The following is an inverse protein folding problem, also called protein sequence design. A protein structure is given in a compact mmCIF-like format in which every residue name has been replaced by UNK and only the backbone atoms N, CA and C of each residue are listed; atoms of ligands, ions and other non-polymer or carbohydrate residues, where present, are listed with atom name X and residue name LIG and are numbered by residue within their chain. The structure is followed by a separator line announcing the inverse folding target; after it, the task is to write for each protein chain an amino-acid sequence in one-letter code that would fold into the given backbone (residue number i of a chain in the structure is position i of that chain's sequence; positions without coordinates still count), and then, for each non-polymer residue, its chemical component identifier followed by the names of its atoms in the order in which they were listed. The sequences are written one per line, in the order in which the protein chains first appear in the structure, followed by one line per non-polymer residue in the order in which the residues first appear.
data_IF_671780279135
#
_entry.id   IF_671780279135
#
_cell.length_a   1.000
_cell.length_b   1.000
_cell.length_c   1.000
_cell.angle_alpha   90.00
_cell.angle_beta   90.00
_cell.angle_gamma   90.00
#
_symmetry.space_group_name_H-M   'P 1'
#
loop_
_entity.id
_entity.type
_entity.pdbx_description
1 polymer ?
#
# COMPACT_ATOMS: atom_id res chain seq x y z
N UNK A 1 8.11 -28.62 1.53
CA UNK A 1 9.48 -29.20 1.52
C UNK A 1 9.16 -29.97 2.91
N UNK A 2 8.54 -30.91 2.56
CA UNK A 2 8.53 -32.25 3.82
C UNK A 2 10.09 -32.57 3.53
N UNK A 3 10.57 -32.96 4.48
CA UNK A 3 11.97 -34.29 4.53
C UNK A 3 11.59 -35.04 5.62
N UNK A 4 11.70 -36.50 4.92
CA UNK A 4 11.58 -37.68 5.72
C UNK A 4 12.63 -37.79 6.64
N UNK A 5 12.85 -38.75 7.79
CA UNK A 5 14.11 -38.69 8.59
C UNK A 5 15.27 -39.08 8.16
N UNK A 6 15.10 -39.73 7.15
CA UNK A 6 16.64 -40.14 5.92
C UNK A 6 16.88 -39.18 5.22
N UNK A 7 16.78 -38.12 5.00
CA UNK A 7 17.63 -37.05 3.99
C UNK A 7 17.21 -37.31 2.87
N UNK A 8 16.54 -38.16 1.90
CA UNK A 8 16.34 -38.29 0.54
C UNK A 8 15.16 -37.46 -0.28
N UNK A 9 15.63 -36.43 -1.04
CA UNK A 9 14.64 -36.23 -1.96
C UNK A 9 14.07 -37.04 -2.94
N UNK A 10 12.52 -37.27 -2.36
CA UNK A 10 11.74 -37.85 -3.67
C UNK A 10 11.24 -36.52 -4.33
N UNK A 11 11.04 -36.87 -5.74
CA UNK A 11 10.15 -35.73 -6.45
C UNK A 11 8.94 -35.70 -5.99
N UNK A 12 8.16 -34.25 -5.32
CA UNK A 12 7.13 -34.20 -4.97
C UNK A 12 6.52 -33.89 -6.05
N UNK A 13 5.85 -34.67 -7.03
CA UNK A 13 4.99 -33.98 -8.16
C UNK A 13 3.79 -33.48 -7.38
N UNK A 14 4.03 -31.92 -7.61
CA UNK A 14 3.31 -31.24 -7.34
C UNK A 14 2.14 -31.13 -8.47
N UNK A 15 0.73 -32.28 -8.90
CA UNK A 15 -0.07 -32.14 -9.96
C UNK A 15 -0.51 -30.80 -9.59
N UNK A 16 -0.87 -29.81 -10.58
CA UNK A 16 -0.71 -28.78 -11.06
C UNK A 16 -2.34 -29.29 -11.22
N UNK A 17 -3.46 -29.23 -10.67
CA UNK A 17 -4.63 -29.24 -11.37
C UNK A 17 -4.90 -27.82 -11.78
N UNK A 18 -5.20 -27.78 -12.83
CA UNK A 18 -6.06 -26.67 -14.08
C UNK A 18 -7.30 -26.33 -12.68
N UNK A 19 -6.95 -25.26 -11.73
CA UNK A 19 -8.18 -24.84 -11.19
C UNK A 19 -8.44 -23.50 -12.57
N UNK A 20 -9.25 -23.83 -13.21
CA UNK A 20 -9.87 -23.16 -14.20
C UNK A 20 -10.67 -22.09 -13.28
N UNK A 21 -9.62 -20.83 -13.44
CA UNK A 21 -10.29 -19.65 -12.75
C UNK A 21 -11.69 -19.23 -13.93
N UNK A 22 -12.97 -19.63 -13.35
CA UNK A 22 -13.65 -19.79 -13.55
C UNK A 22 -14.16 -17.79 -13.42
N UNK A 23 -13.74 -17.18 -14.49
CA UNK A 23 -14.01 -15.93 -14.67
C UNK A 23 -15.71 -15.32 -15.43
N UNK A 24 -16.51 -16.36 -14.68
CA UNK A 24 -18.04 -16.21 -14.67
C UNK A 24 -18.61 -15.38 -13.45
N UNK A 25 -19.01 -13.79 -13.81
CA UNK A 25 -19.15 -12.88 -13.31
C UNK A 25 -19.90 -13.13 -12.04
N UNK A 26 -19.41 -12.74 -11.00
CA UNK A 26 -19.72 -13.66 -9.52
C UNK A 26 -21.11 -12.76 -9.22
N UNK A 27 -22.20 -13.95 -9.25
CA UNK A 27 -23.91 -13.48 -8.79
C UNK A 27 -23.54 -13.43 -7.55
N UNK A 28 -24.43 -11.97 -7.15
CA UNK A 28 -24.83 -11.46 -5.88
C UNK A 28 -25.98 -13.10 -5.74
N UNK A 29 -25.56 -13.65 -4.39
CA UNK A 29 -26.39 -15.01 -3.91
C UNK A 29 -25.73 -16.04 -3.79
N UNK A 30 -24.34 -16.34 -4.08
CA UNK A 30 -23.82 -17.52 -4.17
C UNK A 30 -23.24 -18.29 -2.72
N UNK A 31 -22.67 -16.51 -1.78
CA UNK A 31 -22.19 -17.50 -0.95
C UNK A 31 -22.94 -16.68 0.17
N UNK A 32 -24.03 -17.41 0.88
CA UNK A 32 -24.78 -17.32 1.96
C UNK A 32 -23.66 -18.13 3.32
N UNK A 33 -23.35 -16.55 3.63
CA UNK A 33 -22.91 -17.16 5.10
C UNK A 33 -23.66 -17.66 6.13
N UNK A 34 -23.56 -18.55 6.54
CA UNK A 34 -24.10 -19.36 7.52
C UNK A 34 -23.84 -18.28 9.48
N UNK A 35 -23.08 -17.56 9.29
CA UNK A 35 -22.94 -16.62 10.06
C UNK A 35 -23.72 -15.50 10.37
N UNK A 36 -24.65 -15.00 10.87
CA UNK A 36 -25.63 -14.00 11.42
C UNK A 36 -24.85 -12.65 11.75
N UNK A 37 -25.26 -11.84 10.51
CA UNK A 37 -23.99 -10.20 11.03
C UNK A 37 -24.95 -9.61 11.94
N UNK A 38 -23.83 -9.21 12.78
CA UNK A 38 -23.94 -7.77 13.87
C UNK A 38 -24.37 -6.38 12.87
N UNK A 39 -23.69 -6.36 12.16
CA UNK A 39 -24.05 -5.13 11.16
C UNK A 39 -23.88 -5.35 9.60
N UNK A 40 -24.81 -4.18 9.19
CA UNK A 40 -25.26 -4.64 7.69
C UNK A 40 -25.29 -3.26 6.83
N UNK A 41 -24.62 -3.13 5.93
CA UNK A 41 -24.97 -1.95 4.65
C UNK A 41 -25.63 -2.40 3.60
N UNK A 42 -26.74 -1.87 3.83
CA UNK A 42 -28.04 -2.25 3.05
C UNK A 42 -28.51 -1.18 1.86
N UNK A 43 -28.67 -1.89 0.57
CA UNK A 43 -29.31 -0.94 -0.40
C UNK A 43 -28.20 -0.40 -1.39
N UNK A 44 -26.89 -0.64 -0.93
CA UNK A 44 -26.30 0.00 -1.37
C UNK A 44 -25.45 -0.92 -3.14
N UNK A 45 -24.51 0.18 -3.94
CA UNK A 45 -23.71 -0.24 -5.04
C UNK A 45 -22.81 -0.68 -4.39
N UNK A 46 -22.20 -2.13 -4.66
CA UNK A 46 -20.51 -2.27 -4.34
C UNK A 46 -20.12 -2.70 -5.11
N UNK A 47 -18.75 -1.46 -5.74
CA UNK A 47 -17.74 -1.69 -6.53
C UNK A 47 -16.97 -3.02 -6.64
N UNK A 48 -17.74 -3.35 -8.49
CA UNK A 48 -17.24 -4.86 -8.46
C UNK A 48 -18.42 -5.76 -8.28
N UNK A 49 -19.13 -5.36 -7.79
CA UNK A 49 -20.46 -6.56 -7.36
C UNK A 49 -21.63 -6.10 -7.42
N UNK A 50 -22.01 -4.55 -7.89
CA UNK A 50 -23.32 -4.39 -8.10
C UNK A 50 -24.24 -3.86 -6.83
N UNK A 51 -25.42 -4.05 -7.25
CA UNK A 51 -26.33 -3.38 -5.73
C UNK A 51 -26.59 -5.33 -4.99
N UNK A 52 -26.11 -4.42 -3.84
CA UNK A 52 -26.18 -5.89 -3.09
C UNK A 52 -25.64 -5.38 -1.30
N UNK A 53 -26.01 -5.95 -0.24
CA UNK A 53 -25.98 -5.72 1.20
C UNK A 53 -24.74 -6.54 1.28
N UNK A 54 -24.00 -6.14 1.87
CA UNK A 54 -22.72 -6.12 3.05
C UNK A 54 -22.90 -6.77 4.30
N UNK A 55 -22.59 -8.04 4.33
CA UNK A 55 -23.00 -8.84 6.01
C UNK A 55 -21.27 -8.38 6.46
N UNK A 56 -21.47 -7.97 7.93
CA UNK A 56 -20.39 -7.83 8.85
C UNK A 56 -20.43 -8.15 10.22
N UNK A 57 -20.12 -9.09 11.09
CA UNK A 57 -19.59 -9.68 11.78
C UNK A 57 -18.14 -9.33 12.29
N UNK A 58 -17.62 -8.62 13.87
CA UNK A 58 -16.50 -8.56 14.49
C UNK A 58 -16.02 -8.04 13.36
N UNK A 59 -16.05 -7.04 12.91
CA UNK A 59 -15.26 -6.49 12.05
C UNK A 59 -15.15 -6.92 10.39
N UNK A 60 -15.28 -8.05 10.43
CA UNK A 60 -15.05 -9.01 9.27
C UNK A 60 -16.31 -9.01 8.07
N UNK A 61 -15.92 -8.89 6.52
CA UNK A 61 -17.28 -9.12 6.19
C UNK A 61 -17.53 -10.20 5.97
N UNK A 62 -18.55 -10.84 6.05
CA UNK A 62 -19.31 -12.31 6.29
C UNK A 62 -20.14 -12.52 5.21
N UNK A 63 -20.62 -11.75 4.46
CA UNK A 63 -21.10 -12.05 3.07
C UNK A 63 -21.77 -10.60 2.08
N UNK A 64 -21.65 -11.08 0.67
CA UNK A 64 -22.21 -10.06 0.06
C UNK A 64 -23.18 -10.38 -0.53
N UNK A 65 -24.48 -10.44 -0.50
CA UNK A 65 -25.50 -10.68 -0.94
C UNK A 65 -26.72 -10.07 -1.40
N UNK A 66 -27.75 -10.74 -1.75
CA UNK A 66 -28.42 -10.17 -2.85
C UNK A 66 -29.42 -8.81 -1.05
N UNK A 67 -29.98 -7.79 -2.37
CA UNK A 67 -30.18 -6.57 -1.41
C UNK A 67 -31.51 -6.91 -0.69
N UNK A 68 -32.01 -6.39 0.89
CA UNK A 68 -32.89 -6.90 1.46
C UNK A 68 -32.87 -8.03 1.96
N UNK A 69 -31.91 -9.13 2.09
CA UNK A 69 -31.82 -10.34 2.59
C UNK A 69 -32.14 -10.10 4.00
N UNK A 70 -33.10 -10.77 4.33
CA UNK A 70 -33.42 -11.25 5.89
C UNK A 70 -32.56 -11.54 6.73
N UNK A 71 -32.29 -10.66 7.62
CA UNK A 71 -31.64 -10.88 9.11
C UNK A 71 -31.90 -10.71 10.42
N UNK A 72 -31.59 -11.25 11.46
CA UNK A 72 -31.87 -11.37 12.53
C UNK A 72 -32.37 -10.20 13.06
N UNK A 73 -33.27 -9.62 13.73
CA UNK A 73 -33.93 -8.44 14.03
C UNK A 73 -32.78 -7.65 15.64
N UNK A 74 -31.65 -8.22 15.82
CA UNK A 74 -30.88 -7.78 17.04
C UNK A 74 -30.06 -7.18 15.94
N UNK A 75 -29.44 -7.42 14.79
CA UNK A 75 -28.80 -6.92 13.48
C UNK A 75 -28.90 -5.25 13.10
N UNK A 76 -27.49 -4.65 13.11
CA UNK A 76 -27.68 -3.20 13.05
C UNK A 76 -27.65 -2.67 11.28
N UNK A 77 -28.26 -1.92 11.28
CA UNK A 77 -28.82 -2.08 9.58
C UNK A 77 -27.94 0.11 9.76
N UNK A 78 -27.01 0.08 8.69
CA UNK A 78 -26.99 1.26 7.84
C UNK A 78 -27.62 1.11 6.51
N UNK A 79 -28.30 1.92 6.25
CA UNK A 79 -29.27 2.43 5.20
C UNK A 79 -28.38 2.58 4.24
N UNK A 80 -27.48 2.87 3.26
CA UNK A 80 -26.69 2.80 1.74
C UNK A 80 -27.27 3.21 0.65
N UNK A 81 -28.93 2.95 0.15
CA UNK A 81 -29.51 3.19 -0.46
C UNK A 81 -29.09 4.75 -1.32
N UNK A 82 -28.45 4.12 -2.74
CA UNK A 82 -28.21 5.31 -3.82
C UNK A 82 -26.72 6.07 -3.82
N UNK A 83 -26.11 5.03 -2.26
CA UNK A 83 -24.89 5.42 -2.13
C UNK A 83 -23.70 4.09 -3.22
N UNK A 84 -22.34 4.43 -3.08
CA UNK A 84 -21.81 3.54 -3.82
C UNK A 84 -20.58 3.03 -2.53
N UNK A 85 -20.67 1.51 -2.75
CA UNK A 85 -19.64 1.07 -1.76
C UNK A 85 -18.43 0.96 -2.16
N UNK A 86 -16.96 1.15 -1.90
CA UNK A 86 -15.91 0.52 -1.99
C UNK A 86 -15.04 0.64 -0.96
N UNK A 87 -13.87 0.11 -1.03
CA UNK A 87 -13.05 -0.26 -0.16
C UNK A 87 -12.01 0.66 0.64
N UNK A 88 -11.39 0.90 1.91
CA UNK A 88 -10.81 2.03 1.90
C UNK A 88 -9.83 1.62 1.44
N UNK A 89 -8.82 3.28 1.31
CA UNK A 89 -7.28 2.79 0.59
C UNK A 89 -5.97 2.16 1.68
N UNK A 90 -5.21 1.96 1.22
CA UNK A 90 -4.12 1.71 1.59
C UNK A 90 -3.09 2.78 0.84
N UNK A 91 -2.66 3.60 2.45
CA UNK A 91 -1.59 4.99 1.47
C UNK A 91 0.00 4.00 2.02
N UNK A 92 0.70 4.14 0.54
CA UNK A 92 1.64 2.85 0.48
C UNK A 92 3.32 4.13 1.09
N UNK A 93 3.21 5.62 1.45
CA UNK A 93 4.05 6.19 2.03
C UNK A 93 3.50 6.95 2.71
N UNK A 94 3.90 6.97 3.79
CA UNK A 94 3.33 7.67 5.38
C UNK A 94 5.06 8.10 6.41
N UNK A 95 4.65 9.31 7.29
CA UNK A 95 6.01 9.13 8.13
C UNK A 95 5.05 9.31 9.75
N UNK A 96 4.59 8.47 10.22
CA UNK A 96 3.39 8.55 11.27
C UNK A 96 4.35 9.11 12.68
N UNK A 97 5.57 8.38 12.74
CA UNK A 97 6.13 8.93 14.00
C UNK A 97 6.86 10.87 13.73
N UNK A 98 6.72 10.99 12.72
CA UNK A 98 6.88 12.17 12.00
C UNK A 98 5.77 13.34 12.54
N UNK A 99 5.00 12.57 12.33
CA UNK A 99 3.59 13.80 12.03
C UNK A 99 2.19 12.20 12.63
N UNK A 100 2.26 12.21 14.37
CA UNK A 100 1.77 11.08 14.55
C UNK A 100 -0.62 11.07 14.59
N UNK A 101 -0.57 11.22 13.19
CA UNK A 101 -2.05 11.56 13.61
C UNK A 101 -2.75 10.36 12.66
N UNK A 102 -2.55 9.33 13.19
CA UNK A 102 -3.08 7.78 12.65
C UNK A 102 -4.84 7.82 12.63
N UNK A 103 -5.35 8.22 13.71
CA UNK A 103 -6.65 8.56 13.49
C UNK A 103 -7.36 9.47 12.70
N UNK A 104 -6.63 10.50 12.18
CA UNK A 104 -7.22 11.55 11.12
C UNK A 104 -6.83 10.99 9.89
N UNK A 105 -6.10 10.26 9.60
CA UNK A 105 -5.92 9.31 8.57
C UNK A 105 -6.79 7.93 7.94
N UNK A 106 -7.30 7.60 9.29
CA UNK A 106 -8.81 6.75 9.24
C UNK A 106 -9.69 7.34 9.23
N UNK A 107 -10.15 8.62 9.78
CA UNK A 107 -11.53 9.06 9.73
C UNK A 107 -11.25 9.72 8.21
N UNK A 108 -10.11 9.82 7.10
CA UNK A 108 -9.69 10.57 5.84
C UNK A 108 -10.18 9.26 5.00
N UNK A 109 -10.10 8.02 5.56
CA UNK A 109 -11.05 6.97 4.51
C UNK A 109 -9.56 5.61 4.34
N UNK A 110 -8.22 6.10 5.47
CA UNK A 110 -7.28 5.41 5.11
C UNK A 110 -7.51 4.21 6.30
N UNK A 111 -7.11 2.98 5.72
CA UNK A 111 -7.38 1.61 5.91
C UNK A 111 -6.15 1.04 6.74
N UNK A 112 -5.32 1.02 6.09
CA UNK A 112 -3.81 0.81 5.88
C UNK A 112 -2.93 1.88 5.70
N UNK A 113 -1.55 1.23 6.11
CA UNK A 113 -0.61 2.71 5.37
C UNK A 113 1.00 1.82 5.84
N UNK A 114 2.19 2.38 5.22
CA UNK A 114 3.15 1.57 4.74
C UNK A 114 4.06 2.86 5.12
N UNK A 115 5.04 2.71 6.33
CA UNK A 115 5.42 4.27 6.91
C UNK A 115 7.00 3.88 6.65
N UNK A 116 7.49 4.48 5.97
CA UNK A 116 9.51 4.37 5.33
C UNK A 116 10.08 5.69 5.72
N UNK A 117 10.62 5.30 7.08
CA UNK A 117 10.95 5.95 7.97
C UNK A 117 10.40 6.90 9.24
N UNK A 118 11.37 5.75 10.57
CA UNK A 118 10.37 5.74 11.61
C UNK A 118 12.13 5.76 12.74
N UNK A 119 12.01 6.06 13.88
CA UNK A 119 13.20 5.79 15.16
C UNK A 119 12.46 4.19 14.85
N UNK A 120 13.55 3.37 15.81
CA UNK A 120 13.26 2.18 16.14
C UNK A 120 11.77 1.70 16.93
N UNK A 121 12.02 2.62 18.02
CA UNK A 121 10.42 2.81 18.36
C UNK A 121 8.73 2.81 18.11
N UNK A 122 9.25 2.86 16.75
CA UNK A 122 8.35 2.53 16.17
C UNK A 122 7.65 1.86 15.96
N UNK A 123 8.39 0.50 15.97
CA UNK A 123 8.07 -0.83 16.29
C UNK A 123 6.96 -1.39 17.51
N UNK A 124 7.07 -0.49 18.47
CA UNK A 124 6.57 -0.49 20.17
C UNK A 124 5.34 0.12 19.85
N UNK A 125 5.03 1.20 18.84
CA UNK A 125 3.75 1.81 18.67
C UNK A 125 2.46 1.17 18.10
N UNK A 126 1.60 1.32 18.92
CA UNK A 126 0.06 1.28 18.35
C UNK A 126 -0.34 2.28 17.66
N UNK A 127 -0.58 2.02 16.50
CA UNK A 127 -1.41 3.62 15.60
C UNK A 127 -3.14 2.68 15.39
N UNK A 128 -3.60 1.97 16.04
CA UNK A 128 -4.64 1.76 15.85
C UNK A 128 -5.94 3.12 15.50
N UNK A 129 -6.80 2.79 14.33
CA UNK A 129 -6.87 1.60 14.14
C UNK A 129 -6.71 0.95 12.61
N UNK A 130 -5.17 1.98 12.17
CA UNK A 130 -4.93 1.67 10.68
C UNK A 130 -3.75 0.03 11.38
N UNK A 131 -4.09 -0.66 9.91
CA UNK A 131 -3.10 -1.65 9.59
C UNK A 131 -1.54 -0.40 9.25
N UNK A 132 -0.71 -1.17 9.97
CA UNK A 132 0.80 -0.26 10.05
C UNK A 132 1.87 -1.09 9.66
N UNK A 133 2.00 -1.29 8.23
CA UNK A 133 3.78 -1.72 8.12
C UNK A 133 4.81 -0.85 8.53
N UNK A 134 6.09 -0.68 8.42
CA UNK A 134 6.91 0.15 8.45
C UNK A 134 8.17 -0.49 8.07
N UNK A 135 9.29 0.48 7.85
CA UNK A 135 10.29 0.18 7.49
C UNK A 135 11.70 0.58 8.97
N UNK A 136 10.87 1.31 10.03
CA UNK A 136 11.77 1.37 10.81
C UNK A 136 12.97 2.62 10.46
N UNK A 137 14.10 2.70 10.51
CA UNK A 137 15.56 3.46 10.38
C UNK A 137 15.76 3.35 8.90
N UNK A 138 16.15 4.45 8.20
CA UNK A 138 16.45 4.20 6.48
C UNK A 138 17.81 4.00 6.76
N UNK A 139 18.31 2.74 5.89
CA UNK A 139 19.25 2.50 6.00
C UNK A 139 20.77 3.02 5.20
N UNK A 140 21.79 4.39 5.50
CA UNK A 140 22.03 5.50 5.07
C UNK A 140 23.43 5.10 5.01
N UNK A 141 23.90 5.81 4.24
CA UNK A 141 25.65 6.30 4.63
C UNK A 141 25.87 7.12 6.27
N UNK A 142 27.64 6.99 6.37
CA UNK A 142 27.43 8.33 6.92
C UNK A 142 27.79 9.37 6.83
N UNK A 143 26.77 10.05 7.93
CA UNK A 143 25.99 11.43 7.70
C UNK A 143 25.45 11.78 6.73
N UNK A 144 24.73 10.49 6.53
CA UNK A 144 23.87 10.69 4.45
C UNK A 144 22.55 11.09 5.18
N UNK A 145 21.35 11.58 4.28
CA UNK A 145 20.21 11.54 4.31
C UNK A 145 19.62 10.51 5.00
N UNK A 146 18.73 10.56 5.73
CA UNK A 146 17.73 12.12 6.70
C UNK A 146 18.68 12.58 7.77
N UNK A 147 20.10 12.22 8.06
CA UNK A 147 20.46 11.77 9.53
C UNK A 147 20.91 13.34 9.66
N UNK A 148 21.48 13.63 8.99
CA UNK A 148 22.19 15.44 9.00
C UNK A 148 20.53 16.42 8.89
N UNK A 149 19.36 15.79 8.93
CA UNK A 149 18.73 16.92 8.61
C UNK A 149 17.03 16.67 9.38
N UNK A 150 15.80 16.55 8.89
CA UNK A 150 14.64 16.08 9.60
C UNK A 150 15.04 14.90 10.17
N UNK A 151 15.72 14.09 10.24
CA UNK A 151 15.57 12.86 10.43
C UNK A 151 16.56 12.50 11.24
N UNK A 152 17.54 13.47 12.20
CA UNK A 152 18.38 13.61 13.12
C UNK A 152 18.24 12.54 14.52
N UNK A 153 16.68 12.12 14.84
CA UNK A 153 16.65 11.63 15.73
C UNK A 153 16.47 10.25 15.80
N UNK A 154 17.04 9.89 15.00
CA UNK A 154 17.15 8.26 14.89
C UNK A 154 16.05 7.76 13.68
N UNK A 155 16.12 8.67 12.64
CA UNK A 155 15.45 8.33 11.32
C UNK A 155 16.46 7.49 10.07
N UNK A 156 17.52 7.41 10.81
CA UNK A 156 18.77 6.52 9.75
C UNK A 156 19.58 5.95 10.76
N UNK A 157 19.97 4.60 10.01
CA UNK A 157 21.00 3.62 10.56
C UNK A 157 22.44 4.28 9.42
N UNK A 158 23.11 4.70 10.45
CA UNK A 158 24.45 4.90 9.42
C UNK A 158 24.99 4.28 9.20
N UNK A 159 25.88 3.42 8.20
CA UNK A 159 26.51 2.46 7.57
C UNK A 159 28.17 2.84 6.71
N UNK A 160 29.36 2.51 6.77
CA UNK A 160 30.13 2.73 6.30
C UNK A 160 30.49 1.77 5.58
N UNK A 161 29.87 0.79 5.25
CA UNK A 161 30.36 -0.44 4.08
C UNK A 161 29.29 -1.56 4.28
N UNK A 162 29.43 -2.41 3.27
CA UNK A 162 28.39 -3.37 2.92
C UNK A 162 28.27 -4.33 4.32
N UNK A 163 29.28 -4.91 4.92
CA UNK A 163 28.69 -5.50 5.84
C UNK A 163 27.83 -4.39 7.47
N UNK A 164 28.67 -3.43 7.44
CA UNK A 164 27.44 -2.01 8.25
C UNK A 164 26.32 -2.32 7.83
N UNK A 165 25.48 -2.36 6.26
CA UNK A 165 24.63 -2.18 5.79
C UNK A 165 23.50 -3.62 5.70
N UNK A 166 24.14 -4.66 5.55
CA UNK A 166 23.61 -6.40 5.47
C UNK A 166 23.71 -6.27 7.67
N UNK A 167 24.53 -5.77 8.45
CA UNK A 167 23.82 -5.91 9.86
C UNK A 167 22.57 -5.19 10.39
N UNK A 168 22.53 -3.55 9.47
CA UNK A 168 21.36 -2.59 10.00
C UNK A 168 20.70 -3.53 9.14
N UNK A 169 19.99 -3.95 7.94
CA UNK A 169 18.99 -4.99 7.54
C UNK A 169 18.90 -5.89 8.37
N UNK A 170 19.42 -6.51 8.76
CA UNK A 170 19.40 -7.96 9.66
C UNK A 170 18.43 -7.30 11.25
N UNK A 171 19.34 -6.45 11.50
CA UNK A 171 18.74 -5.90 12.68
C UNK A 171 17.51 -4.90 12.76
N UNK A 172 16.89 -4.57 11.35
CA UNK A 172 15.63 -4.57 10.96
C UNK A 172 14.33 -5.09 11.06
N UNK A 173 15.07 -6.25 10.21
CA UNK A 173 13.65 -7.50 9.90
C UNK A 173 13.83 -8.13 11.34
N UNK A 174 14.65 -8.35 12.57
CA UNK A 174 14.29 -8.77 13.95
C UNK A 174 13.85 -8.09 14.57
N UNK A 175 13.71 -6.40 13.99
CA UNK A 175 12.59 -5.55 15.31
C UNK A 175 11.53 -5.95 14.65
N UNK A 176 11.22 -6.29 13.55
CA UNK A 176 9.63 -6.06 12.76
C UNK A 176 9.52 -5.00 11.97
N UNK A 177 10.81 -4.84 11.14
CA UNK A 177 10.59 -4.16 9.80
C UNK A 177 10.21 -5.22 8.71
N UNK A 178 8.66 -4.48 7.91
CA UNK A 178 8.46 -5.13 6.97
C UNK A 178 8.81 -5.15 5.49
N UNK A 179 9.40 -3.79 5.08
CA UNK A 179 10.52 -3.36 4.21
C UNK A 179 11.38 -2.83 4.51
N UNK A 180 12.61 -2.43 3.83
CA UNK A 180 13.68 -1.48 3.81
C UNK A 180 13.88 -0.60 3.26
N UNK A 181 13.78 0.55 3.92
CA UNK A 181 14.31 1.88 3.13
C UNK A 181 15.48 2.23 2.82
N UNK A 182 16.23 2.82 1.65
CA UNK A 182 17.14 2.93 0.93
C UNK A 182 17.10 4.25 0.89
N UNK A 183 17.90 5.34 1.02
CA UNK A 183 18.23 6.62 0.45
C UNK A 183 19.39 6.60 -0.50
N UNK A 184 19.49 6.71 -2.34
CA UNK A 184 20.23 6.91 -3.12
C UNK A 184 19.50 8.44 -3.59
N UNK A 185 20.50 8.80 -2.81
CA UNK A 185 20.69 11.16 -3.05
C UNK A 185 21.58 11.50 -3.00
N UNK A 186 22.19 12.54 -2.93
CA UNK A 186 23.07 13.42 -2.19
C UNK A 186 24.26 13.10 -2.59
N UNK A 187 25.28 13.72 -1.97
CA UNK A 187 26.89 13.71 -1.74
C UNK A 187 27.46 12.36 -0.91
N UNK A 188 26.61 12.24 0.21
CA UNK A 188 26.92 11.28 1.19
C UNK A 188 26.04 10.20 1.18
N UNK A 189 26.06 9.12 0.18
CA UNK A 189 25.13 7.82 0.11
C UNK A 189 25.92 6.75 0.27
N UNK A 190 25.27 5.46 0.36
CA UNK A 190 25.97 4.13 0.40
C UNK A 190 26.53 3.92 -0.93
N UNK A 191 28.01 3.18 -1.26
CA UNK A 191 28.18 3.10 -2.14
C UNK A 191 27.65 2.04 -3.23
N UNK A 192 27.71 1.42 -4.34
CA UNK A 192 27.22 0.70 -4.80
C UNK A 192 27.23 -0.62 -4.11
N UNK A 193 27.83 -1.22 -3.82
CA UNK A 193 28.47 -2.45 -3.52
C UNK A 193 27.71 -2.51 -2.26
N UNK A 194 27.30 -1.36 -0.79
CA UNK A 194 26.73 -1.61 -0.10
C UNK A 194 25.52 -1.11 0.22
N UNK A 195 24.89 -1.06 -1.32
CA UNK A 195 23.60 -0.68 -1.59
C UNK A 195 22.90 -2.13 -1.78
N UNK A 196 23.99 -2.83 -2.90
CA UNK A 196 23.38 -4.37 -3.17
C UNK A 196 23.72 -5.30 -1.98
N UNK A 197 24.82 -4.63 -1.38
CA UNK A 197 24.57 -5.98 -0.17
C UNK A 197 23.34 -5.93 1.09
N UNK A 198 23.20 -4.95 0.93
CA UNK A 198 21.79 -4.29 1.72
C UNK A 198 20.66 -5.05 1.20
N UNK A 199 20.80 -4.70 -0.18
CA UNK A 199 19.65 -4.99 -1.64
C UNK A 199 19.39 -6.73 -1.09
N UNK A 200 20.45 -7.36 -1.47
CA UNK A 200 20.29 -8.89 -1.17
C UNK A 200 20.02 -9.19 0.25
N UNK A 201 20.52 -8.43 1.10
CA UNK A 201 20.04 -9.07 2.30
C UNK A 201 18.52 -8.91 2.90
N UNK A 202 18.04 -7.78 2.31
CA UNK A 202 16.40 -7.46 2.42
C UNK A 202 15.82 -8.66 1.82
N UNK A 203 16.04 -8.85 0.71
CA UNK A 203 15.81 -10.30 -0.37
C UNK A 203 15.79 -11.65 0.51
N UNK A 204 16.89 -11.86 0.98
CA UNK A 204 17.08 -13.02 1.65
C UNK A 204 16.30 -13.32 2.71
N UNK A 205 15.69 -12.33 3.25
CA UNK A 205 14.95 -12.21 4.59
C UNK A 205 13.52 -11.89 3.94
N UNK A 206 12.79 -11.71 2.66
CA UNK A 206 11.87 -11.69 2.19
C UNK A 206 11.12 -9.75 2.43
N UNK A 207 11.64 -9.83 2.59
CA UNK A 207 11.77 -8.16 2.87
C UNK A 207 11.63 -6.86 1.29
N UNK A 208 11.10 -6.37 0.96
CA UNK A 208 10.91 -5.70 -0.17
C UNK A 208 11.97 -4.56 0.20
N UNK A 209 12.44 -3.59 -1.10
CA UNK A 209 13.12 -2.48 -0.48
C UNK A 209 12.74 -1.45 -1.62
N UNK A 210 12.35 -0.08 -0.58
CA UNK A 210 12.14 0.64 -1.36
C UNK A 210 13.36 1.96 -1.04
N UNK A 211 13.63 2.86 -2.58
CA UNK A 211 14.16 3.74 -2.46
C UNK A 211 13.73 5.16 -2.72
N UNK A 212 14.53 6.17 -1.77
CA UNK A 212 14.27 7.70 -2.12
C UNK A 212 15.19 7.81 -3.56
N UNK A 213 14.57 7.80 -4.79
CA UNK A 213 15.18 8.60 -5.85
C UNK A 213 14.67 9.18 -6.77
N UNK A 214 15.10 10.74 -6.32
CA UNK A 214 14.66 11.73 -7.44
C UNK A 214 14.83 12.06 -8.97
N UNK A 215 16.31 11.65 -8.78
CA UNK A 215 17.14 11.73 -10.23
C UNK A 215 16.70 10.64 -11.28
N UNK A 216 16.84 10.94 -12.47
CA UNK A 216 17.46 9.86 -13.80
C UNK A 216 18.64 8.90 -12.67
N UNK A 217 19.26 9.63 -12.26
CA UNK A 217 21.32 8.94 -11.77
C UNK A 217 20.48 8.22 -10.99
N UNK A 218 19.68 8.32 -9.71
CA UNK A 218 19.27 8.10 -8.98
C UNK A 218 18.17 6.82 -8.49
N UNK A 219 17.25 7.44 -9.28
CA UNK A 219 16.55 5.93 -9.78
C UNK A 219 16.85 5.07 -10.66
N UNK A 220 17.90 5.18 -11.66
CA UNK A 220 19.02 4.23 -12.46
C UNK A 220 19.49 3.21 -11.55
N UNK A 221 20.39 3.79 -10.40
CA UNK A 221 20.87 3.20 -9.56
C UNK A 221 20.39 2.26 -8.54
N UNK A 222 19.42 2.93 -8.64
CA UNK A 222 18.01 2.18 -7.59
C UNK A 222 17.42 0.72 -8.51
N UNK A 223 17.58 0.97 -9.85
CA UNK A 223 17.33 -0.37 -10.64
C UNK A 223 18.49 -1.08 -10.62
N UNK A 224 19.89 -0.69 -10.84
CA UNK A 224 20.58 -1.36 -11.09
C UNK A 224 21.40 -2.34 -9.49
N UNK A 225 20.72 -2.04 -8.14
CA UNK A 225 20.92 -2.88 -7.08
C UNK A 225 19.73 -3.39 -6.34
N UNK A 226 18.83 -3.08 -7.73
CA UNK A 226 17.68 -3.92 -7.81
C UNK A 226 16.81 -3.67 -6.27
N UNK A 227 16.31 -2.68 -6.77
CA UNK A 227 15.19 -2.21 -5.52
C UNK A 227 14.05 -2.34 -6.13
N UNK A 228 12.86 -2.38 -5.42
CA UNK A 228 11.54 -3.03 -5.67
C UNK A 228 10.55 -2.09 -5.61
N UNK A 229 11.00 -0.76 -4.88
CA UNK A 229 9.48 -0.01 -5.29
C UNK A 229 10.63 1.58 -5.57
N UNK A 230 10.24 2.55 -6.22
CA UNK A 230 10.54 4.31 -5.81
C UNK A 230 9.25 4.67 -4.93
N UNK A 231 10.06 4.75 -3.96
CA UNK A 231 8.93 5.44 -3.14
C UNK A 231 8.61 6.65 -3.30
N UNK A 232 8.62 7.65 -4.41
CA UNK A 232 7.71 8.78 -4.80
C UNK A 232 8.19 8.46 -6.10
N UNK A 233 7.82 8.86 -6.78
CA UNK A 233 7.47 9.34 -8.42
C UNK A 233 8.83 10.50 -8.79
N UNK A 234 10.56 9.60 -9.40
CA UNK A 234 11.21 10.75 -9.71
C UNK A 234 10.70 12.64 -10.38
N UNK A 235 11.06 13.34 -9.48
CA UNK A 235 10.43 15.08 -9.97
C UNK A 235 11.50 15.35 -11.59
N UNK A 236 12.75 14.74 -11.38
CA UNK A 236 13.79 15.00 -13.07
C UNK A 236 13.11 14.17 -14.01
N UNK A 237 13.47 14.45 -15.05
CA UNK A 237 12.92 13.55 -16.16
C UNK A 237 13.76 12.75 -16.37
N UNK A 238 13.11 11.60 -16.80
CA UNK A 238 13.73 10.39 -16.70
C UNK A 238 13.71 9.48 -17.87
N UNK A 239 15.17 9.44 -18.32
CA UNK A 239 15.50 8.73 -19.64
C UNK A 239 14.79 7.13 -19.92
N UNK A 240 14.63 6.83 -20.94
CA UNK A 240 13.84 5.95 -21.53
C UNK A 240 14.16 4.36 -21.25
N UNK A 241 16.08 4.74 -21.07
CA UNK A 241 16.36 3.61 -19.96
C UNK A 241 16.31 3.10 -19.05
N UNK A 242 15.98 4.06 -17.80
CA UNK A 242 15.80 4.05 -16.37
C UNK A 242 13.73 3.31 -16.72
N UNK A 243 12.89 4.27 -17.76
CA UNK A 243 12.11 3.67 -17.44
C UNK A 243 11.47 2.33 -17.66
N UNK A 244 12.27 2.12 -18.87
CA UNK A 244 12.81 0.37 -19.25
C UNK A 244 12.67 -0.50 -17.72
N UNK A 245 13.98 -0.08 -17.22
CA UNK A 245 14.19 -0.94 -15.65
C UNK A 245 13.48 -0.59 -14.96
N UNK A 246 12.44 0.22 -14.72
CA UNK A 246 11.29 0.04 -13.69
C UNK A 246 10.02 -0.75 -14.41
N UNK A 247 9.78 -1.00 -15.44
CA UNK A 247 8.90 -1.36 -15.98
C UNK A 247 8.43 -2.64 -15.29
N UNK A 248 8.99 -3.61 -14.67
CA UNK A 248 8.46 -4.74 -13.89
C UNK A 248 8.21 -4.47 -12.03
N UNK A 249 8.35 -3.70 -11.52
CA UNK A 249 8.64 -2.96 -10.65
C UNK A 249 7.57 -1.91 -10.05
N UNK A 250 7.53 -1.30 -8.79
CA UNK A 250 6.71 -0.61 -8.25
C UNK A 250 7.16 0.45 -7.78
N UNK A 251 5.90 1.78 -8.53
CA UNK A 251 6.57 3.10 -8.03
C UNK A 251 5.07 3.64 -7.38
N UNK A 252 5.65 4.24 -6.22
CA UNK A 252 4.57 5.01 -5.38
C UNK A 252 4.20 6.99 -5.82
N UNK A 253 2.78 7.04 -5.80
CA UNK A 253 2.67 8.36 -6.52
C UNK A 253 3.37 9.31 -6.41
N UNK A 254 3.00 9.62 -4.87
CA UNK A 254 3.53 11.13 -4.26
C UNK A 254 3.64 12.01 -4.50
N UNK A 255 2.97 12.22 -5.50
CA UNK A 255 3.23 13.39 -6.70
C UNK A 255 2.88 15.08 -5.92
N UNK A 256 1.62 15.11 -5.09
CA UNK A 256 1.94 16.63 -4.33
C UNK A 256 3.08 16.98 -3.83
N UNK A 257 3.44 15.79 -2.79
CA UNK A 257 4.72 15.59 -1.74
C UNK A 257 5.26 16.89 -2.28
N UNK A 258 5.64 16.49 -3.79
CA UNK A 258 7.20 17.31 -4.20
C UNK A 258 6.46 18.61 -5.63
N UNK A 259 5.28 18.72 -5.10
CA UNK A 259 4.35 20.21 -5.53
C UNK A 259 3.94 19.80 -7.04
N UNK A 260 3.81 18.49 -7.09
CA UNK A 260 2.94 18.25 -9.12
C UNK A 260 3.39 18.48 -10.06
N UNK A 261 5.23 18.88 -9.94
CA UNK A 261 5.67 19.06 -11.20
C UNK A 261 5.42 17.98 -12.24
N UNK A 262 5.03 19.05 -13.19
CA UNK A 262 4.80 18.51 -14.76
C UNK A 262 5.56 17.30 -15.13
N UNK A 263 7.17 17.01 -14.63
CA UNK A 263 8.11 16.20 -15.03
C UNK A 263 7.78 15.20 -14.05
N UNK A 264 7.03 14.90 -13.03
CA UNK A 264 6.94 13.82 -11.89
C UNK A 264 5.60 13.20 -12.85
N UNK A 265 4.63 14.13 -13.02
CA UNK A 265 3.19 13.76 -13.81
C UNK A 265 3.77 12.90 -14.79
N UNK A 266 4.43 13.28 -15.90
CA UNK A 266 5.19 13.20 -16.71
C UNK A 266 5.79 11.64 -16.89
N UNK A 267 6.36 11.44 -15.94
CA UNK A 267 7.52 10.11 -15.12
C UNK A 267 6.12 8.93 -15.07
N UNK A 268 5.52 9.77 -14.11
CA UNK A 268 4.50 8.62 -13.73
C UNK A 268 3.39 8.21 -14.93
N UNK A 269 3.38 8.27 -15.50
CA UNK A 269 2.79 8.61 -16.54
C UNK A 269 3.35 7.22 -17.47
N UNK A 270 4.70 7.51 -17.76
CA UNK A 270 5.60 7.15 -18.60
C UNK A 270 6.05 5.88 -17.82
N UNK A 271 6.51 5.43 -16.51
CA UNK A 271 6.45 4.39 -15.69
C UNK A 271 5.27 3.47 -15.81
N UNK A 272 4.23 3.98 -15.66
CA UNK A 272 2.68 2.74 -15.94
C UNK A 272 2.48 2.64 -17.46
N UNK A 273 2.87 3.02 -17.97
CA UNK A 273 2.50 3.24 -19.73
C UNK A 273 4.04 1.70 -19.72
N UNK A 274 5.13 1.84 -19.62
CA UNK A 274 5.87 0.86 -19.84
C UNK A 274 5.69 -0.62 -18.86
N UNK A 275 4.61 -0.44 -18.01
CA UNK A 275 4.07 -1.76 -17.36
C UNK A 275 4.34 -1.44 -15.36
N UNK A 276 5.17 -0.43 -14.59
CA UNK A 276 5.47 -0.28 -13.96
C UNK A 276 4.43 -0.50 -12.95
N UNK A 277 3.95 -0.76 -11.67
CA UNK A 277 3.08 -1.28 -10.68
C UNK A 277 3.03 0.36 -10.21
N UNK A 278 1.75 0.44 -10.13
CA UNK A 278 1.26 1.93 -9.32
C UNK A 278 0.51 1.98 -7.96
N UNK A 279 1.66 2.56 -6.86
CA UNK A 279 0.73 2.18 -5.38
C UNK A 279 0.52 3.90 -5.03
N UNK A 280 -0.74 4.26 -4.34
CA UNK A 280 -1.27 5.45 -4.18
C UNK A 280 -0.26 5.40 -2.65
N UNK A 281 -0.17 6.68 -2.56
CA UNK A 281 0.78 7.21 -1.71
C UNK A 281 0.71 9.02 -1.74
N UNK A 282 1.02 9.71 -0.12
CA UNK A 282 0.92 10.81 -0.02
C UNK A 282 2.11 11.70 0.72
N UNK A 283 3.39 10.57 0.96
CA UNK A 283 3.84 11.01 1.83
C UNK A 283 3.63 12.07 2.96
N UNK A 284 2.66 11.28 3.69
CA UNK A 284 2.23 12.08 4.51
C UNK A 284 3.08 12.09 5.78
N UNK A 285 3.40 13.12 6.56
CA UNK A 285 4.07 13.20 7.24
C UNK A 285 5.42 14.58 6.88
N UNK A 286 5.82 14.34 5.52
CA UNK A 286 6.63 15.18 5.03
C UNK A 286 5.22 16.48 3.97
N UNK A 287 4.20 15.70 3.82
CA UNK A 287 2.57 16.22 3.41
C UNK A 287 1.97 16.10 4.32
N UNK A 288 1.14 16.91 4.91
CA UNK A 288 0.02 17.09 6.00
C UNK A 288 -1.70 17.23 5.66
N UNK A 289 -1.87 16.46 4.67
CA UNK A 289 -3.23 16.63 4.27
C UNK A 289 -3.55 14.56 4.76
N UNK A 290 -4.26 14.58 6.15
CA UNK A 290 -4.65 13.29 6.71
C UNK A 290 -6.07 12.78 6.12
N UNK A 291 -5.51 11.73 4.98
CA UNK A 291 -6.95 10.86 4.44
C UNK A 291 -6.43 10.62 2.47
N UNK A 292 -7.13 10.01 2.02
CA UNK A 292 -7.26 10.48 0.70
C UNK A 292 -7.48 11.89 -0.20
N UNK A 293 -5.95 12.07 -0.53
CA UNK A 293 -5.69 13.62 -1.13
C UNK A 293 -6.39 14.05 -2.46
N UNK A 294 -7.33 14.54 -2.66
CA UNK A 294 -7.79 15.11 -3.51
C UNK A 294 -6.91 15.41 -4.67
N UNK A 295 -5.55 16.38 -4.37
CA UNK A 295 -4.89 17.01 -5.06
C UNK A 295 -4.00 15.92 -5.72
N UNK A 296 -3.46 14.73 -4.79
CA UNK A 296 -2.97 13.67 -5.68
C UNK A 296 -3.82 12.89 -6.55
N UNK A 297 -4.97 12.47 -6.20
CA UNK A 297 -5.90 12.24 -7.41
C UNK A 297 -5.85 12.94 -8.35
N UNK A 298 -6.12 13.89 -8.20
CA UNK A 298 -6.24 14.88 -9.99
C UNK A 298 -4.41 15.19 -10.74
N UNK A 299 -3.42 14.96 -9.71
CA UNK A 299 -2.43 14.69 -10.54
C UNK A 299 -2.25 13.26 -10.67
N UNK A 300 -2.38 11.78 -10.34
CA UNK A 300 -2.84 10.89 -10.61
C UNK A 300 -3.85 10.88 -12.35
N UNK A 301 -4.96 11.68 -12.48
CA UNK A 301 -5.29 11.72 -13.57
C UNK A 301 -5.16 12.40 -14.63
N UNK A 302 -3.79 13.56 -14.14
CA UNK A 302 -3.13 13.95 -15.18
C UNK A 302 -2.31 13.26 -15.93
N UNK A 303 -1.47 12.10 -15.16
CA UNK A 303 -0.84 11.25 -15.62
C UNK A 303 -1.33 9.61 -16.17
N UNK A 304 -2.67 10.40 -16.45
CA UNK A 304 -3.61 9.43 -17.39
C UNK A 304 -4.18 8.29 -16.91
N UNK A 305 -4.74 8.31 -15.44
CA UNK A 305 -4.92 7.07 -14.44
C UNK A 305 -5.92 7.33 -14.66
N UNK A 306 -7.10 6.51 -15.21
CA UNK A 306 -8.68 6.77 -15.40
C UNK A 306 -9.37 5.99 -13.43
N UNK A 307 -10.24 6.04 -13.41
CA UNK A 307 -10.52 6.18 -12.12
C UNK A 307 -10.86 4.75 -11.78
N UNK A 308 -10.75 3.67 -12.16
CA UNK A 308 -10.75 2.39 -11.92
C UNK A 308 -9.00 1.54 -11.50
N UNK A 309 -8.38 2.77 -12.27
CA UNK A 309 -6.70 2.43 -12.06
C UNK A 309 -6.34 3.31 -10.96
N UNK A 310 -6.96 4.54 -10.69
CA UNK A 310 -6.90 5.31 -9.14
C UNK A 310 -7.22 3.91 -7.62
N UNK A 311 -8.72 3.57 -8.29
CA UNK A 311 -8.85 2.69 -7.24
C UNK A 311 -8.14 1.82 -6.57
N UNK A 312 -7.78 1.04 -8.12
CA UNK A 312 -6.97 -0.34 -7.88
C UNK A 312 -5.85 -0.32 -6.94
N UNK A 313 -4.78 1.77 -7.30
CA UNK A 313 -3.62 1.82 -6.91
C UNK A 313 -4.02 2.07 -5.61
N UNK A 314 -5.08 2.46 -4.88
CA UNK A 314 -5.10 2.68 -3.52
C UNK A 314 -5.71 1.33 -2.45
N UNK A 315 -6.22 0.56 -3.28
CA UNK A 315 -7.08 -0.46 -2.74
C UNK A 315 -6.15 -2.00 -2.82
N UNK A 316 -6.33 -2.63 -4.23
CA UNK A 316 -6.20 -4.32 -4.30
C UNK A 316 -4.89 -4.23 -4.60
N UNK A 317 -4.31 -3.16 -5.44
CA UNK A 317 -2.80 -3.00 -5.73
C UNK A 317 -2.06 -3.59 -4.71
N UNK A 318 -2.16 -2.19 -3.68
CA UNK A 318 -1.30 -2.27 -2.43
C UNK A 318 -1.60 -3.51 -1.43
N UNK A 319 -2.71 -4.06 -1.18
CA UNK A 319 -2.74 -4.98 -0.59
C UNK A 319 -2.23 -6.22 -0.86
N UNK A 320 -2.24 -6.56 -2.27
CA UNK A 320 -1.79 -7.52 -2.38
C UNK A 320 0.33 -7.46 -2.22
N UNK A 321 0.50 -6.48 -2.70
CA UNK A 321 2.02 -5.55 -2.65
C UNK A 321 2.40 -5.71 -1.38
N UNK A 322 1.92 -5.29 -0.55
CA UNK A 322 2.31 -5.45 0.67
C UNK A 322 2.21 -6.61 1.98
N UNK A 323 1.02 -7.23 1.08
CA UNK A 323 0.34 -8.51 1.62
C UNK A 323 0.05 -8.54 2.92
N UNK A 324 -1.35 -6.90 3.00
CA UNK A 324 -2.01 -6.78 3.67
C UNK A 324 -3.51 -7.06 3.00
N UNK A 325 -3.49 -8.88 2.83
CA UNK A 325 -4.65 -9.32 2.84
C UNK A 325 -5.90 -9.29 3.01
N UNK A 326 -5.73 -8.89 4.49
CA UNK A 326 -7.96 -8.58 5.00
C UNK A 326 -8.28 -7.31 4.63
N UNK A 327 -7.38 -6.50 3.75
CA UNK A 327 -7.90 -5.36 3.12
C UNK A 327 -8.16 -5.05 1.55
N UNK A 328 -8.37 -3.87 0.98
CA UNK A 328 -8.55 -4.01 -0.92
C UNK A 328 -9.42 -4.20 -1.47
N UNK A 329 -10.40 -5.02 -0.61
CA UNK A 329 -11.68 -5.34 -1.60
C UNK A 329 -12.65 -5.70 -0.39
N UNK A 330 -14.13 -5.40 -0.78
CA UNK A 330 -15.53 -5.69 -0.25
C UNK A 330 -16.01 -6.90 -0.44
N UNK A 331 -15.45 -7.98 0.01
CA UNK A 331 -15.45 -9.68 0.26
C UNK A 331 -15.04 -10.12 1.35
N UNK A 332 -16.48 -11.43 1.23
CA UNK A 332 -16.07 -12.42 2.61
C UNK A 332 -14.50 -12.42 2.98
N UNK A 333 -14.24 -12.59 4.22
CA UNK A 333 -13.08 -12.64 5.00
C UNK A 333 -12.18 -11.55 5.32
N UNK A 334 -12.77 -10.34 4.27
CA UNK A 334 -11.76 -8.93 4.88
C UNK A 334 -12.52 -8.27 5.78
N UNK A 335 -11.80 -7.29 6.13
CA UNK A 335 -12.14 -6.08 6.85
C UNK A 335 -13.21 -5.61 6.46
N UNK A 336 -14.27 -5.13 7.00
CA UNK A 336 -15.20 -4.33 6.73
C UNK A 336 -14.66 -2.36 6.93
N UNK A 337 -13.77 -2.38 6.08
CA UNK A 337 -12.73 -1.01 5.79
C UNK A 337 -13.25 -0.83 4.77
N UNK A 338 -14.39 0.63 5.04
CA UNK A 338 -15.42 0.47 3.79
C UNK A 338 -15.69 2.28 3.67
N UNK A 339 -15.72 2.78 2.34
CA UNK A 339 -15.98 4.14 2.30
C UNK A 339 -17.52 4.00 1.73
N UNK A 340 -18.63 4.85 2.37
CA UNK A 340 -19.64 5.22 1.69
C UNK A 340 -19.58 6.41 0.38
N UNK A 341 -19.70 6.58 -0.77
CA UNK A 341 -19.60 6.95 -1.37
C UNK A 341 -21.13 7.57 -2.21
N UNK A 342 -20.54 9.03 -2.71
CA UNK A 342 -21.93 9.71 -3.38
C UNK A 342 -21.98 9.11 -4.13
N UNK A 343 -21.08 8.52 -5.27
CA UNK A 343 -20.87 8.25 -6.84
C UNK A 343 -19.81 7.52 -6.78
N UNK A 344 -20.29 6.82 -7.86
CA UNK A 344 -19.18 5.64 -8.59
C UNK A 344 -17.72 5.94 -8.78
N UNK A 345 -16.81 5.98 -8.02
CA UNK A 345 -15.46 6.47 -7.96
C UNK A 345 -14.48 6.05 -9.10
N UNK A 346 -14.90 4.83 -10.18
CA UNK A 346 -14.76 4.62 -11.44
C UNK A 346 -14.56 5.58 -12.70
N UNK A 347 -15.47 6.34 -11.96
CA UNK A 347 -16.30 7.49 -13.03
C UNK A 347 -15.78 8.99 -12.37
N UNK A 348 -15.64 9.10 -11.30
CA UNK A 348 -15.81 10.01 -10.56
C UNK A 348 -14.99 10.13 -9.41
N UNK A 349 -13.36 9.72 -9.31
CA UNK A 349 -12.50 9.36 -8.73
C UNK A 349 -12.32 10.27 -7.29
N UNK A 350 -12.55 11.40 -7.37
CA UNK A 350 -12.43 12.54 -6.68
C UNK A 350 -13.46 12.35 -5.68
N UNK A 351 -14.64 11.53 -5.80
CA UNK A 351 -15.37 11.29 -4.23
C UNK A 351 -14.77 10.42 -3.53
N UNK A 352 -13.71 9.92 -4.07
CA UNK A 352 -13.11 8.87 -2.71
C UNK A 352 -12.19 9.62 -1.88
N UNK A 353 -11.64 11.01 -2.10
CA UNK A 353 -11.53 12.00 -1.26
C UNK A 353 -12.64 13.08 -0.50
N UNK A 354 -13.97 12.35 -0.41
CA UNK A 354 -14.96 13.06 -0.33
C UNK A 354 -16.31 12.31 0.21
N UNK A 355 -15.87 11.33 1.07
CA UNK A 355 -16.57 9.80 1.24
C UNK A 355 -18.04 10.44 2.28
N UNK A 356 -19.38 10.27 2.14
CA UNK A 356 -20.17 10.55 2.82
C UNK A 356 -20.37 10.03 4.00
N UNK A 357 -19.40 8.67 4.35
CA UNK A 357 -19.00 7.94 5.48
C UNK A 357 -18.43 7.07 5.27
N UNK A 358 -17.09 7.14 6.35
CA UNK A 358 -15.77 6.10 6.65
C UNK A 358 -16.45 4.87 7.91
N UNK A 359 -15.96 3.60 6.90
CA UNK A 359 -16.36 2.73 8.02
C UNK A 359 -14.57 2.00 8.58
N UNK A 360 -13.90 1.50 9.35
CA UNK A 360 -12.68 0.67 9.65
C UNK A 360 -12.93 -0.38 10.64
N UNK A 361 -13.20 -1.55 9.90
CA UNK A 361 -13.19 -2.66 10.93
C UNK A 361 -14.63 -2.47 11.35
N UNK A 362 -16.17 -2.17 10.27
CA UNK A 362 -16.69 -1.90 10.76
C UNK A 362 -17.54 -0.81 11.63
N UNK A 363 -16.30 -0.24 12.11
CA UNK A 363 -16.71 1.39 13.11
C UNK A 363 -16.41 2.40 12.25
N UNK A 364 -17.75 3.26 12.38
CA UNK A 364 -17.86 5.10 11.93
C UNK A 364 -16.93 5.62 12.69
N UNK A 365 -16.22 6.20 11.44
CA UNK A 365 -15.17 7.17 11.68
C UNK A 365 -15.55 8.58 11.79
#
# INVERSE_FOLDING_TARGET
LVFDAKGTSEDVRIATRDVAVDTGAFQPGDVRSTVAPSLVFRGGHVVGHGPADVHVKEGHIVGVVATHTPVPASTSIVDVTGKVLAPAFIDSHVHLSYLPKAAALADGGIAGVVDHAAPLSFFETSFAPLRVLGSGPMVTALSGYPTQGWGANGYGIECKDSAAAEQAVTLLAQTGARLIKLPITGTSQLTQDALEAAVQKAHELNLPVSSHALSDVDAAMAATVNADVLAHTPVHPLSPATIEAWKTRAVISSLRAFGGSANAVANLKALRMAGATVLYGTDFGNSSYAGIDPAELKLMQEAGMDGQAILDSGTSVPATFWGLDELGAIAPGKAASILVLNADPRTFPLTLAAPAAVYIDGVLR
#
